data_IF_654040243883
#
_entry.id   IF_654040243883
#
_cell.length_a   1.000
_cell.length_b   1.000
_cell.length_c   1.000
_cell.angle_alpha   90.00
_cell.angle_beta   90.00
_cell.angle_gamma   90.00
#
_symmetry.space_group_name_H-M   'P 1'
#
loop_
_entity.id
_entity.type
_entity.pdbx_description
1 polymer ?
#
# COMPACT_ATOMS: atom_id res chain seq x y z
N UNK A 1 -24.26 13.72 -27.75
CA UNK A 1 -23.95 12.74 -26.44
C UNK A 1 -24.13 11.66 -26.47
N UNK A 2 -23.30 10.41 -26.62
CA UNK A 2 -23.41 9.17 -26.96
C UNK A 2 -24.40 8.40 -25.68
N UNK A 3 -25.12 7.58 -25.69
CA UNK A 3 -25.71 6.86 -24.74
C UNK A 3 -25.12 5.39 -24.91
N UNK A 4 -24.26 5.37 -23.75
CA UNK A 4 -23.37 4.43 -23.54
C UNK A 4 -24.44 3.74 -22.84
N UNK A 5 -25.53 4.00 -22.39
CA UNK A 5 -26.44 2.70 -20.96
C UNK A 5 -27.47 1.84 -22.39
N UNK A 6 -27.82 2.47 -23.41
CA UNK A 6 -28.73 2.17 -24.52
C UNK A 6 -27.84 1.02 -25.24
N UNK A 7 -26.59 1.48 -25.61
CA UNK A 7 -25.42 0.79 -26.77
C UNK A 7 -24.92 -0.21 -26.15
N UNK A 8 -24.57 -0.04 -24.57
CA UNK A 8 -24.56 -1.42 -23.94
C UNK A 8 -25.61 -2.38 -23.90
N UNK A 9 -27.01 -1.85 -23.97
CA UNK A 9 -28.13 -2.88 -24.04
C UNK A 9 -28.20 -3.71 -25.37
N UNK A 10 -27.93 -3.18 -26.25
CA UNK A 10 -28.10 -3.54 -27.81
C UNK A 10 -26.92 -4.96 -27.56
N UNK A 11 -26.07 -4.35 -27.83
CA UNK A 11 -24.50 -5.09 -27.74
C UNK A 11 -24.50 -6.23 -26.92
N UNK A 12 -24.72 -6.25 -25.22
CA UNK A 12 -24.94 -7.37 -24.78
C UNK A 12 -26.01 -8.00 -24.37
N UNK A 13 -27.42 -7.61 -24.69
CA UNK A 13 -28.88 -8.11 -24.09
C UNK A 13 -28.58 -8.14 -22.70
N UNK A 14 -27.62 -7.30 -22.03
CA UNK A 14 -27.62 -7.07 -20.27
C UNK A 14 -28.40 -5.49 -20.41
N UNK A 15 -29.17 -5.35 -18.94
CA UNK A 15 -29.37 -4.17 -19.03
C UNK A 15 -28.43 -3.07 -18.12
N UNK A 16 -28.20 -1.29 -18.75
CA UNK A 16 -27.42 -1.67 -18.46
C UNK A 16 -28.02 -1.22 -16.38
N UNK A 17 -26.56 -1.05 -15.36
CA UNK A 17 -26.97 -0.96 -14.33
C UNK A 17 -27.63 0.60 -13.51
N UNK A 18 -27.90 0.29 -12.68
CA UNK A 18 -29.02 1.39 -11.91
C UNK A 18 -28.08 2.43 -11.75
N UNK A 19 -26.64 2.56 -11.59
CA UNK A 19 -25.54 3.78 -11.18
C UNK A 19 -25.09 4.21 -13.11
N UNK A 20 -25.30 3.59 -13.36
CA UNK A 20 -24.63 3.79 -15.00
C UNK A 20 -24.44 5.38 -15.52
N UNK A 21 -25.96 6.17 -14.90
CA UNK A 21 -25.57 7.00 -15.31
C UNK A 21 -24.50 8.33 -14.61
N UNK A 22 -24.68 7.86 -13.53
CA UNK A 22 -23.37 8.64 -12.33
C UNK A 22 -21.49 8.10 -13.49
N UNK A 23 -21.49 7.51 -14.32
CA UNK A 23 -20.28 7.39 -14.92
C UNK A 23 -20.80 8.69 -16.00
N UNK A 24 -21.28 9.05 -16.74
CA UNK A 24 -21.67 9.76 -17.47
C UNK A 24 -20.38 11.00 -17.81
N UNK A 25 -20.60 11.79 -16.62
CA UNK A 25 -19.31 13.04 -16.46
C UNK A 25 -18.06 12.70 -16.66
N UNK A 26 -17.72 11.41 -15.81
CA UNK A 26 -16.48 10.66 -16.22
C UNK A 26 -15.92 10.27 -17.95
N UNK A 27 -17.13 9.35 -18.66
CA UNK A 27 -16.87 9.70 -20.07
C UNK A 27 -16.35 10.84 -20.73
N UNK A 28 -17.54 11.79 -20.43
CA UNK A 28 -17.19 13.21 -20.97
C UNK A 28 -15.60 13.82 -20.70
N UNK A 29 -15.08 13.55 -19.22
CA UNK A 29 -14.12 13.55 -19.20
C UNK A 29 -12.86 12.90 -20.19
N UNK A 30 -13.01 11.98 -20.33
CA UNK A 30 -12.34 11.27 -21.27
C UNK A 30 -12.35 10.74 -22.52
N UNK A 31 -13.64 11.69 -23.09
CA UNK A 31 -14.01 12.42 -24.51
C UNK A 31 -13.22 13.43 -24.52
N UNK A 32 -12.85 14.07 -23.44
CA UNK A 32 -12.38 15.57 -23.47
C UNK A 32 -10.46 15.56 -23.48
N UNK A 33 -10.23 14.35 -23.28
CA UNK A 33 -8.58 13.92 -23.23
C UNK A 33 -8.49 14.92 -21.91
N UNK A 34 -8.97 15.24 -20.95
CA UNK A 34 -9.15 15.83 -19.31
C UNK A 34 -8.03 14.87 -18.66
N UNK A 35 -7.01 15.76 -18.24
CA UNK A 35 -6.17 14.74 -17.28
C UNK A 35 -7.27 14.46 -16.09
N UNK A 36 -7.30 12.95 -15.75
CA UNK A 36 -8.26 12.42 -14.69
C UNK A 36 -7.15 11.85 -13.16
N UNK A 37 -7.63 11.85 -11.99
CA UNK A 37 -7.44 11.37 -10.66
C UNK A 37 -7.29 9.92 -10.92
N UNK A 38 -6.87 9.35 -9.71
CA UNK A 38 -6.87 7.89 -9.88
C UNK A 38 -8.00 7.07 -10.20
N UNK A 39 -8.25 6.42 -10.51
CA UNK A 39 -9.72 5.73 -10.34
C UNK A 39 -10.19 5.36 -9.19
N UNK A 40 -9.54 5.25 -7.97
CA UNK A 40 -10.51 4.89 -6.67
C UNK A 40 -11.12 6.47 -6.55
N UNK A 41 -10.27 7.40 -6.53
CA UNK A 41 -10.93 8.87 -6.58
C UNK A 41 -11.55 9.38 -7.39
N UNK A 42 -11.73 8.95 -8.99
CA UNK A 42 -12.89 9.00 -9.85
C UNK A 42 -13.83 8.47 -9.33
N UNK A 43 -13.83 7.04 -8.60
CA UNK A 43 -15.00 6.79 -8.37
C UNK A 43 -15.63 7.02 -6.98
N UNK A 44 -14.71 7.57 -6.49
CA UNK A 44 -15.34 8.55 -5.03
C UNK A 44 -15.96 9.78 -5.40
N UNK A 45 -15.30 10.71 -6.05
CA UNK A 45 -15.80 11.96 -6.77
C UNK A 45 -17.23 11.92 -7.58
N UNK A 46 -17.82 10.64 -8.07
CA UNK A 46 -19.04 10.30 -8.63
C UNK A 46 -19.65 9.72 -7.36
N UNK A 47 -19.51 9.68 -6.50
CA UNK A 47 -20.34 9.17 -5.35
C UNK A 47 -20.51 7.73 -5.02
N UNK A 48 -19.63 6.77 -5.44
CA UNK A 48 -19.19 5.37 -5.61
C UNK A 48 -18.17 4.66 -4.27
N UNK A 49 -18.31 3.59 -4.58
CA UNK A 49 -17.24 3.39 -3.28
C UNK A 49 -16.07 3.08 -4.14
N UNK A 50 -14.43 3.46 -3.45
CA UNK A 50 -13.22 3.29 -4.33
C UNK A 50 -12.89 2.09 -4.80
N UNK A 51 -13.32 1.29 -4.67
CA UNK A 51 -13.25 0.11 -5.17
C UNK A 51 -14.36 -0.36 -6.66
N UNK A 52 -15.29 0.51 -6.66
CA UNK A 52 -15.98 0.28 -7.65
C UNK A 52 -16.06 -0.01 -9.20
N UNK A 53 -14.47 0.93 -9.64
CA UNK A 53 -13.94 0.99 -10.83
C UNK A 53 -12.50 0.15 -11.50
N UNK A 54 -12.27 -0.77 -10.06
CA UNK A 54 -11.06 -1.05 -10.08
C UNK A 54 -11.26 -2.66 -9.44
N UNK A 55 -11.91 -3.47 -8.88
CA UNK A 55 -12.48 -4.22 -8.34
C UNK A 55 -13.67 -5.48 -8.89
N UNK A 56 -13.77 -6.06 -9.52
CA UNK A 56 -15.01 -6.71 -10.11
C UNK A 56 -16.12 -7.46 -9.36
N UNK A 57 -15.37 -7.22 -7.72
CA UNK A 57 -16.10 -8.00 -6.82
C UNK A 57 -16.89 -7.10 -5.64
N UNK A 58 -16.26 -5.72 -6.18
CA UNK A 58 -17.18 -4.38 -5.37
C UNK A 58 -18.43 -4.74 -6.05
N UNK A 59 -18.80 -3.96 -7.21
CA UNK A 59 -19.81 -3.76 -7.97
C UNK A 59 -20.07 -4.45 -8.90
N UNK A 60 -20.24 -6.17 -9.53
CA UNK A 60 -19.47 -6.42 -10.82
C UNK A 60 -20.11 -5.65 -12.10
N UNK A 61 -21.95 -5.60 -11.81
CA UNK A 61 -22.92 -4.98 -12.70
C UNK A 61 -22.25 -3.64 -13.73
N UNK A 62 -21.66 -2.68 -12.11
CA UNK A 62 -21.16 -1.68 -12.90
C UNK A 62 -19.54 -1.62 -13.51
N UNK A 63 -18.96 -2.67 -12.97
CA UNK A 63 -17.50 -2.45 -13.40
C UNK A 63 -17.45 -3.35 -14.50
N UNK A 64 -18.45 -4.53 -15.11
CA UNK A 64 -18.22 -4.98 -16.47
C UNK A 64 -19.09 -3.78 -17.71
N UNK A 65 -19.83 -2.65 -17.38
CA UNK A 65 -20.48 -2.11 -17.88
C UNK A 65 -19.90 -0.86 -17.95
N UNK A 66 -18.76 -0.50 -17.03
CA UNK A 66 -17.61 0.57 -17.66
C UNK A 66 -16.47 -0.01 -18.03
N UNK A 67 -16.12 -1.37 -17.76
CA UNK A 67 -14.73 -1.81 -18.62
C UNK A 67 -15.70 -2.07 -20.24
N UNK A 68 -16.81 -2.81 -20.45
CA UNK A 68 -17.21 -2.84 -21.88
C UNK A 68 -17.12 -1.22 -22.75
N UNK A 69 -17.79 -0.03 -21.95
CA UNK A 69 -17.51 1.26 -22.71
C UNK A 69 -16.28 1.90 -23.14
N UNK A 70 -15.29 1.76 -21.84
CA UNK A 70 -13.74 1.69 -22.29
C UNK A 70 -13.19 1.07 -23.54
N UNK A 71 -14.03 -0.28 -23.62
CA UNK A 71 -13.46 -1.24 -24.52
C UNK A 71 -14.17 -1.19 -26.63
N UNK A 72 -15.20 -0.18 -26.31
CA UNK A 72 -15.88 -0.19 -27.78
C UNK A 72 -15.71 1.33 -28.22
N UNK A 73 -15.48 2.77 -27.46
CA UNK A 73 -15.72 3.83 -27.27
C UNK A 73 -14.57 4.34 -27.17
N UNK A 74 -13.27 4.02 -26.06
CA UNK A 74 -12.06 4.73 -25.92
C UNK A 74 -11.08 3.44 -26.51
N UNK A 75 -11.37 2.61 -26.99
CA UNK A 75 -10.19 1.93 -27.07
C UNK A 75 -8.95 2.05 -27.89
N UNK A 76 -8.95 3.06 -29.18
CA UNK A 76 -7.79 4.02 -29.82
C UNK A 76 -7.72 5.08 -29.14
N UNK A 77 -8.37 5.70 -27.83
CA UNK A 77 -8.26 6.99 -26.95
C UNK A 77 -8.23 6.50 -25.43
N UNK A 78 -7.57 5.42 -24.54
CA UNK A 78 -7.59 5.53 -23.17
C UNK A 78 -7.72 6.55 -22.36
N UNK A 79 -8.32 6.22 -20.99
CA UNK A 79 -8.24 7.68 -20.28
C UNK A 79 -7.10 7.74 -20.37
N UNK A 80 -7.18 9.63 -20.25
CA UNK A 80 -5.66 9.91 -19.88
C UNK A 80 -6.09 10.31 -18.12
N UNK A 81 -5.28 9.69 -17.45
CA UNK A 81 -5.33 9.17 -16.33
C UNK A 81 -4.14 9.42 -15.21
N UNK A 82 -3.95 9.95 -14.07
CA UNK A 82 -3.05 10.33 -13.24
C UNK A 82 -3.10 8.07 -12.48
N UNK A 83 -2.14 7.82 -13.27
CA UNK A 83 -1.73 6.24 -12.28
C UNK A 83 -1.20 5.92 -11.41
N UNK A 84 -2.30 5.13 -10.43
CA UNK A 84 -1.94 5.33 -9.01
C UNK A 84 -0.75 3.75 -9.10
N UNK A 85 -0.66 3.43 -10.36
CA UNK A 85 0.64 2.31 -10.65
C UNK A 85 1.86 3.30 -10.14
N UNK A 86 1.88 3.49 -8.81
CA UNK A 86 3.60 3.59 -8.59
C UNK A 86 3.75 2.33 -8.26
N UNK A 87 4.26 2.11 -9.27
CA UNK A 87 4.81 0.41 -9.71
C UNK A 87 4.82 -0.29 -8.28
N UNK A 88 3.89 -1.63 -8.65
CA UNK A 88 3.97 -2.67 -7.72
C UNK A 88 4.88 -3.26 -8.12
N UNK A 89 6.15 -3.26 -9.04
CA UNK A 89 7.56 -3.52 -9.20
C UNK A 89 8.74 -2.73 -8.78
N UNK A 90 8.45 -1.68 -8.54
CA UNK A 90 9.49 -0.75 -8.11
C UNK A 90 9.36 -0.90 -6.59
N UNK A 91 11.25 -0.53 -5.91
CA UNK A 91 11.54 -0.55 -4.74
C UNK A 91 11.13 1.14 -4.86
N UNK A 92 10.75 1.88 -3.87
CA UNK A 92 10.74 3.18 -3.13
C UNK A 92 11.14 3.35 -2.22
N UNK A 93 11.94 4.74 -2.02
CA UNK A 93 12.68 4.57 -0.40
C UNK A 93 13.29 6.23 -0.69
N UNK A 94 13.62 6.46 0.60
CA UNK A 94 13.75 7.84 1.03
C UNK A 94 15.20 7.89 1.94
N UNK A 95 16.06 8.74 1.71
CA UNK A 95 17.72 8.68 2.22
C UNK A 95 17.99 7.21 2.61
N UNK A 96 18.22 6.39 1.91
CA UNK A 96 18.75 5.00 1.97
C UNK A 96 20.00 5.39 1.39
N UNK A 97 20.01 5.92 0.26
CA UNK A 97 21.34 6.04 -0.74
C UNK A 97 22.49 7.57 -0.63
N UNK A 98 23.64 7.46 -0.96
CA UNK A 98 24.06 8.67 -0.97
C UNK A 98 24.25 9.10 -2.16
N UNK A 99 23.00 10.12 -2.65
CA UNK A 99 22.96 10.72 -3.68
C UNK A 99 22.42 12.13 -3.70
N UNK A 100 22.22 13.01 -4.77
CA UNK A 100 21.99 13.93 -4.91
C UNK A 100 20.73 13.87 -5.79
N UNK A 101 19.89 13.06 -5.74
CA UNK A 101 18.84 12.89 -6.17
C UNK A 101 17.55 13.34 -5.58
N UNK A 102 16.81 13.98 -6.49
CA UNK A 102 15.24 14.60 -5.45
C UNK A 102 14.59 13.16 -4.60
N UNK A 103 14.40 12.96 -4.22
CA UNK A 103 13.60 11.87 -2.84
C UNK A 103 12.33 12.27 -2.57
N UNK A 104 11.32 11.24 -2.69
CA UNK A 104 11.76 9.59 -2.55
C UNK A 104 12.13 8.80 -3.91
N UNK A 105 13.26 8.30 -3.84
CA UNK A 105 13.79 7.74 -5.15
C UNK A 105 12.12 6.43 -5.19
N UNK A 106 12.50 5.93 -6.70
CA UNK A 106 11.69 5.33 -6.81
C UNK A 106 12.90 4.13 -7.97
N UNK A 107 12.91 3.10 -7.63
CA UNK A 107 13.98 2.01 -8.56
C UNK A 107 13.13 1.12 -9.19
N UNK A 108 13.32 1.42 -10.43
CA UNK A 108 13.10 -0.08 -11.37
C UNK A 108 13.77 -0.94 -11.06
N UNK A 109 12.78 -2.58 -11.27
CA UNK A 109 13.99 -4.00 -11.63
C UNK A 109 15.36 -3.85 -12.01
N UNK A 110 15.44 -3.28 -13.30
CA UNK A 110 16.29 -2.92 -13.94
C UNK A 110 17.60 -2.24 -13.29
N UNK A 111 17.07 -1.33 -12.73
CA UNK A 111 18.50 -0.91 -12.01
C UNK A 111 19.08 -1.52 -10.45
N UNK A 112 18.21 -2.50 -9.64
CA UNK A 112 18.87 -3.37 -8.88
C UNK A 112 20.05 -3.79 -8.93
N UNK A 113 20.25 -4.60 -9.72
CA UNK A 113 21.52 -4.60 -9.43
C UNK A 113 23.26 -3.65 -9.47
N UNK A 114 22.64 -2.80 -10.23
CA UNK A 114 23.58 -1.52 -9.95
C UNK A 114 23.77 -0.80 -8.25
N UNK A 115 22.21 -1.06 -7.43
CA UNK A 115 22.23 -0.73 -6.40
C UNK A 115 22.68 -1.33 -5.61
N UNK A 116 23.07 -2.49 -5.57
CA UNK A 116 23.38 -3.88 -5.16
C UNK A 116 25.55 -3.04 -4.21
N UNK A 117 25.96 -2.33 -4.87
CA UNK A 117 27.01 -1.72 -4.79
C UNK A 117 27.24 -0.47 -3.77
N UNK A 118 26.01 0.50 -4.75
CA UNK A 118 25.66 1.76 -4.62
C UNK A 118 25.75 2.50 -3.07
N UNK A 119 26.64 3.38 -2.82
CA UNK A 119 26.98 3.79 -1.34
C UNK A 119 25.64 3.86 -0.81
N UNK A 120 25.70 3.66 0.50
CA UNK A 120 24.21 3.76 1.25
C UNK A 120 24.80 5.22 2.05
N UNK A 121 23.49 5.85 2.50
CA UNK A 121 23.31 6.84 3.49
C UNK A 121 23.08 6.57 4.62
N UNK A 122 22.74 5.49 5.27
CA UNK A 122 22.21 5.26 6.70
C UNK A 122 22.68 3.61 6.42
N UNK A 123 22.91 3.26 7.55
CA UNK A 123 22.92 1.83 8.53
C UNK A 123 21.64 1.51 9.03
N UNK A 124 20.67 2.10 9.03
CA UNK A 124 19.24 1.68 9.79
C UNK A 124 17.95 2.58 8.39
N UNK A 125 16.50 1.78 8.28
CA UNK A 125 16.01 2.10 8.10
C UNK A 125 14.75 1.16 8.02
N UNK A 126 13.09 1.94 8.02
CA UNK A 126 12.34 1.59 8.43
C UNK A 126 11.34 1.34 7.54
N UNK A 127 11.14 0.35 7.20
CA UNK A 127 10.06 -0.26 6.42
C UNK A 127 8.45 0.00 6.59
N UNK A 128 7.58 0.76 6.28
CA UNK A 128 5.99 0.89 6.09
C UNK A 128 5.80 0.75 5.14
N UNK A 129 4.10 -0.22 5.61
CA UNK A 129 3.70 -0.61 4.67
C UNK A 129 2.75 0.31 3.79
N UNK A 130 2.45 1.77 4.82
CA UNK A 130 1.03 2.32 3.76
C UNK A 130 1.80 3.11 3.27
N UNK A 131 1.31 3.56 1.76
CA UNK A 131 1.96 4.62 1.12
C UNK A 131 1.78 5.82 1.88
N UNK A 132 0.64 6.43 2.22
CA UNK A 132 0.11 7.41 2.56
C UNK A 132 0.90 8.03 4.21
N UNK A 133 1.50 6.59 4.75
CA UNK A 133 1.99 7.23 5.79
C UNK A 133 3.42 7.24 5.07
N UNK A 134 3.98 6.44 4.72
CA UNK A 134 5.66 6.98 4.06
C UNK A 134 5.46 8.28 3.54
N UNK A 135 5.01 8.39 2.71
CA UNK A 135 4.83 10.25 1.88
C UNK A 135 4.92 11.25 3.29
N UNK A 136 3.62 11.34 4.27
CA UNK A 136 3.27 12.20 5.67
C UNK A 136 4.72 11.84 6.18
N UNK A 137 5.28 10.75 6.94
CA UNK A 137 6.56 10.91 7.62
C UNK A 137 7.83 11.25 6.91
N UNK A 138 7.43 11.23 5.32
CA UNK A 138 8.97 11.92 4.69
C UNK A 138 8.89 13.52 4.05
N UNK A 139 7.54 14.61 4.39
CA UNK A 139 7.41 15.40 4.50
C UNK A 139 7.79 16.09 5.43
N UNK A 140 7.05 15.17 6.78
CA UNK A 140 7.63 15.88 7.97
C UNK A 140 8.76 16.03 7.99
N UNK A 141 9.46 14.97 8.33
CA UNK A 141 10.89 14.45 8.52
C UNK A 141 11.80 13.52 7.49
N UNK A 142 11.92 15.21 6.41
CA UNK A 142 12.54 14.35 5.11
C UNK A 142 14.19 13.88 4.98
N UNK A 143 14.65 14.01 6.70
CA UNK A 143 16.69 12.92 6.70
C UNK A 143 15.66 11.70 6.96
N UNK A 144 14.70 11.41 7.11
CA UNK A 144 14.55 9.86 7.65
C UNK A 144 14.69 8.62 6.44
N UNK A 145 14.80 7.75 6.99
CA UNK A 145 15.85 6.35 5.79
C UNK A 145 14.19 5.56 6.35
N UNK A 146 13.60 5.82 4.88
CA UNK A 146 12.25 5.23 4.68
C UNK A 146 12.36 4.17 3.52
N UNK A 147 11.28 3.25 3.96
CA UNK A 147 11.37 2.39 2.68
C UNK A 147 9.77 2.04 2.56
N UNK A 148 9.14 2.16 1.51
CA UNK A 148 7.93 2.43 0.93
C UNK A 148 7.67 0.51 0.51
N UNK A 149 7.06 0.02 1.35
CA UNK A 149 6.38 -1.59 1.06
C UNK A 149 4.78 -1.36 0.41
N UNK A 150 4.65 -0.21 0.42
CA UNK A 150 3.01 -0.16 -0.70
C UNK A 150 2.73 -1.25 -1.43
N UNK A 151 1.87 -2.40 -0.51
CA UNK A 151 1.49 -3.46 -0.96
C UNK A 151 1.89 -4.05 -1.61
N UNK A 152 3.57 -4.51 -1.94
CA UNK A 152 4.08 -4.66 -3.54
C UNK A 152 3.95 -6.63 -3.58
N UNK A 153 2.91 -6.89 -3.20
CA UNK A 153 3.23 -8.39 -3.29
C UNK A 153 4.25 -8.79 -3.00
N UNK A 154 5.43 -8.78 -2.13
CA UNK A 154 6.76 -9.04 -2.52
C UNK A 154 7.44 -9.46 -3.63
N UNK A 155 7.31 -8.41 -4.10
CA UNK A 155 7.96 -8.69 -5.85
C UNK A 155 9.26 -9.32 -5.34
N UNK A 156 9.98 -10.48 -6.28
CA UNK A 156 10.95 -10.32 -6.11
C UNK A 156 12.48 -9.72 -6.26
N UNK A 157 12.06 -9.35 -6.77
CA UNK A 157 12.86 -7.95 -7.23
C UNK A 157 13.12 -7.18 -6.07
N UNK A 158 11.81 -6.52 -4.56
CA UNK A 158 12.23 -5.93 -3.94
C UNK A 158 12.59 -6.63 -2.57
N UNK A 159 12.44 -8.26 -2.87
CA UNK A 159 12.92 -8.84 -1.89
C UNK A 159 14.52 -9.58 -2.31
N UNK A 160 14.58 -9.05 -2.91
CA UNK A 160 16.03 -9.27 -3.30
C UNK A 160 16.72 -8.23 -2.98
N UNK A 161 16.58 -7.34 -3.23
CA UNK A 161 17.54 -5.53 -2.89
C UNK A 161 17.63 -5.48 -1.30
N UNK A 162 15.95 -6.31 -0.64
CA UNK A 162 16.38 -5.57 0.56
C UNK A 162 16.98 -6.73 1.37
N UNK A 163 16.78 -7.97 0.74
CA UNK A 163 18.22 -9.24 1.14
C UNK A 163 19.74 -8.56 1.15
N UNK A 164 19.66 -8.07 -0.47
CA UNK A 164 21.58 -7.30 -0.68
C UNK A 164 21.59 -6.35 0.42
N UNK A 165 20.68 -5.07 1.06
CA UNK A 165 20.68 -3.98 1.71
C UNK A 165 21.34 -4.94 3.44
N UNK A 166 20.87 -5.77 3.46
CA UNK A 166 20.69 -6.66 4.98
C UNK A 166 22.16 -7.06 4.88
N UNK A 167 22.43 -7.97 4.08
CA UNK A 167 24.20 -8.68 3.54
C UNK A 167 24.81 -7.54 3.72
N UNK A 168 24.60 -6.00 3.32
CA UNK A 168 25.69 -5.02 3.19
C UNK A 168 25.47 -4.62 5.06
N UNK A 169 24.94 -4.73 5.73
CA UNK A 169 24.78 -4.47 7.36
C UNK A 169 23.69 -3.10 7.79
N UNK A 170 22.83 -3.48 6.46
CA UNK A 170 21.18 -2.27 6.75
C UNK A 170 20.61 -3.02 7.89
N UNK A 171 20.48 -2.56 8.75
CA UNK A 171 19.58 -2.80 10.14
C UNK A 171 18.01 -2.08 9.39
N UNK A 172 17.27 -2.78 9.40
CA UNK A 172 15.62 -3.19 8.88
C UNK A 172 14.80 -3.28 10.09
N UNK A 173 13.62 -2.38 10.21
CA UNK A 173 12.56 -2.44 11.66
C UNK A 173 10.90 -1.82 10.62
N UNK A 174 10.08 -3.15 11.37
CA UNK A 174 9.09 -2.95 10.37
C UNK A 174 7.90 -1.89 10.98
N UNK A 175 7.18 -1.11 10.41
CA UNK A 175 5.87 -0.65 11.10
C UNK A 175 4.66 -0.66 9.54
N UNK A 176 3.23 -1.72 10.57
CA UNK A 176 2.29 -1.75 9.63
C UNK A 176 1.04 -1.49 10.26
N UNK A 177 0.24 -2.15 9.31
CA UNK A 177 -1.35 -2.38 10.17
C UNK A 177 -1.29 -3.32 11.14
N UNK A 178 -2.29 -2.89 12.38
CA UNK A 178 -2.33 -3.56 13.55
C UNK A 178 -3.88 -4.45 13.25
N UNK A 179 -3.78 -5.05 12.13
CA UNK A 179 -4.67 -6.17 11.95
C UNK A 179 -4.21 -7.92 11.50
N UNK A 180 -5.36 -8.18 11.26
CA UNK A 180 -5.08 -9.99 11.19
C UNK A 180 -4.01 -10.00 9.44
N UNK A 181 -4.50 -8.83 8.67
CA UNK A 181 -3.67 -9.07 7.25
C UNK A 181 -2.65 -8.56 7.54
N UNK A 182 -2.26 -7.11 8.09
CA UNK A 182 -1.09 -6.48 7.90
C UNK A 182 -0.33 -7.42 8.82
N UNK A 183 -0.51 -8.05 10.11
CA UNK A 183 0.48 -9.05 10.86
C UNK A 183 0.93 -10.09 9.82
N UNK A 184 0.18 -10.78 9.17
CA UNK A 184 0.72 -11.51 7.92
C UNK A 184 1.44 -11.33 7.09
N UNK A 185 1.59 -9.90 6.80
CA UNK A 185 2.40 -9.10 5.67
C UNK A 185 3.54 -9.09 6.06
N UNK A 186 3.87 -8.88 7.60
CA UNK A 186 4.85 -8.27 8.23
C UNK A 186 5.70 -10.10 8.66
N UNK A 187 4.66 -11.00 8.95
CA UNK A 187 5.68 -12.53 9.34
C UNK A 187 6.32 -12.83 7.77
N UNK A 188 5.12 -12.64 6.93
CA UNK A 188 5.77 -12.98 5.18
C UNK A 188 7.05 -12.48 4.92
N UNK A 189 6.77 -11.07 5.20
CA UNK A 189 8.50 -9.97 4.51
C UNK A 189 9.22 -10.90 5.19
N UNK A 190 9.48 -10.99 6.57
CA UNK A 190 10.14 -11.55 8.14
C UNK A 190 10.87 -12.58 6.93
N UNK A 191 10.00 -13.05 6.36
CA UNK A 191 10.49 -14.79 6.05
C UNK A 191 11.30 -14.61 5.12
N UNK A 192 11.18 -13.91 4.44
CA UNK A 192 11.68 -13.44 3.29
C UNK A 192 13.36 -12.92 3.94
N UNK A 193 13.70 -11.92 5.04
CA UNK A 193 14.96 -12.02 5.02
C UNK A 193 15.94 -12.78 5.45
N UNK A 194 16.64 -13.02 5.73
CA UNK A 194 17.89 -13.40 6.06
C UNK A 194 18.95 -12.98 7.09
N UNK A 195 19.12 -11.98 7.53
CA UNK A 195 20.29 -11.30 8.34
C UNK A 195 19.28 -10.63 9.18
N UNK A 196 18.21 -10.25 9.03
CA UNK A 196 17.42 -9.29 10.24
C UNK A 196 17.13 -10.11 11.30
N UNK A 197 17.27 -10.11 12.14
CA UNK A 197 16.85 -11.03 13.52
C UNK A 197 14.97 -10.41 14.15
N UNK A 198 14.71 -11.20 14.29
CA UNK A 198 13.41 -10.57 14.56
C UNK A 198 12.92 -9.56 15.59
N UNK A 199 13.82 -9.63 16.45
CA UNK A 199 14.09 -8.75 17.58
C UNK A 199 14.19 -6.79 16.33
N UNK A 200 15.06 -7.27 15.88
CA UNK A 200 15.13 -5.98 15.28
C UNK A 200 14.08 -5.56 14.49
N UNK A 201 13.49 -6.96 13.34
CA UNK A 201 11.95 -5.97 12.62
C UNK A 201 11.37 -5.92 13.32
N UNK A 202 11.37 -6.21 14.62
CA UNK A 202 10.04 -5.72 15.41
C UNK A 202 10.33 -4.89 16.75
N UNK A 203 11.17 -4.20 16.17
CA UNK A 203 12.07 -3.15 17.55
C UNK A 203 11.05 -1.63 17.95
N UNK A 204 10.32 -1.74 16.67
CA UNK A 204 9.27 -0.33 17.22
C UNK A 204 7.74 -0.52 17.49
N UNK A 205 7.90 -1.99 17.10
CA UNK A 205 6.24 -2.50 16.75
C UNK A 205 6.36 -4.16 17.55
N UNK A 206 7.00 -4.10 18.67
CA UNK A 206 6.62 -4.88 20.19
C UNK A 206 5.36 -5.30 20.51
N UNK A 207 5.39 -6.46 20.81
CA UNK A 207 3.85 -7.23 20.88
C UNK A 207 3.41 -6.41 22.53
N UNK A 208 4.00 -6.00 23.65
CA UNK A 208 3.56 -4.70 24.25
C UNK A 208 3.43 -3.48 23.60
N UNK A 209 3.97 -2.88 22.94
CA UNK A 209 3.49 -1.88 22.03
C UNK A 209 2.67 -2.00 21.57
N UNK A 210 2.29 -2.99 20.48
CA UNK A 210 0.95 -3.52 19.91
C UNK A 210 -0.42 -3.27 20.60
N UNK A 211 -0.16 -4.26 21.86
CA UNK A 211 -1.23 -4.51 22.85
C UNK A 211 -2.05 -2.71 23.50
N UNK A 212 -0.26 -2.20 23.76
CA UNK A 212 -0.84 -0.63 23.99
C UNK A 212 -1.67 -0.23 23.18
N UNK A 213 -1.43 -0.05 21.54
CA UNK A 213 -1.56 0.57 20.60
C UNK A 213 -3.54 0.08 20.49
N UNK A 214 -3.68 -1.24 20.56
CA UNK A 214 -4.82 -1.66 20.30
C UNK A 214 -5.95 -1.28 21.47
N UNK A 215 -5.31 -1.52 22.53
CA UNK A 215 -5.84 -0.87 23.99
C UNK A 215 -6.11 0.47 23.91
N UNK A 216 -5.55 1.73 23.31
CA UNK A 216 -5.56 2.75 23.39
C UNK A 216 -6.26 3.66 22.04
N UNK A 217 -5.98 2.67 20.58
CA UNK A 217 -6.45 3.03 19.47
C UNK A 217 -7.37 2.54 19.16
N UNK A 218 -7.34 1.59 19.44
CA UNK A 218 -8.22 0.05 18.83
C UNK A 218 -10.13 0.23 18.82
N UNK A 219 -9.98 0.65 17.02
CA UNK A 219 -11.35 0.38 16.42
C UNK A 219 -11.88 -0.78 16.77
N UNK A 220 -13.31 -0.71 16.82
CA UNK A 220 -14.07 -2.38 17.10
C UNK A 220 -14.42 -3.07 15.65
N UNK A 221 -14.08 -3.88 15.20
CA UNK A 221 -14.37 -4.40 13.99
C UNK A 221 -16.23 -5.44 14.41
N UNK A 222 -16.80 -5.35 14.00
CA UNK A 222 -17.96 -5.64 14.26
C UNK A 222 -18.43 -7.13 13.00
N UNK A 223 -17.97 -6.68 11.91
CA UNK A 223 -17.79 -7.79 11.11
C UNK A 223 -16.93 -8.37 11.35
N UNK A 224 -16.05 -9.22 11.82
CA UNK A 224 -14.82 -9.41 12.28
C UNK A 224 -13.60 -10.06 11.06
N UNK A 225 -13.83 -8.95 9.89
CA UNK A 225 -13.17 -9.34 8.85
C UNK A 225 -11.64 -8.87 8.66
N UNK A 226 -11.36 -7.73 9.71
CA UNK A 226 -10.04 -7.56 10.47
C UNK A 226 -9.13 -7.99 11.28
N UNK A 227 -9.97 -8.80 12.31
CA UNK A 227 -9.71 -9.44 13.21
C UNK A 227 -9.86 -10.75 13.06
N UNK A 228 -9.99 -11.51 11.85
CA UNK A 228 -10.14 -12.80 12.31
C UNK A 228 -8.57 -13.60 12.18
N UNK A 229 -9.04 -14.55 12.95
CA UNK A 229 -7.09 -15.69 12.88
C UNK A 229 -7.18 -15.66 11.39
N UNK A 230 -5.46 -15.70 11.03
CA UNK A 230 -4.70 -15.84 9.97
C UNK A 230 -3.22 -16.72 10.20
N UNK A 231 -2.98 -17.24 9.56
CA UNK A 231 -1.69 -18.37 9.86
C UNK A 231 -0.73 -17.19 9.56
N UNK A 232 0.27 -17.36 10.88
CA UNK A 232 1.78 -16.68 11.04
C UNK A 232 2.63 -17.84 11.67
N UNK A 233 4.22 -17.85 11.00
CA UNK A 233 4.93 -18.71 11.79
C UNK A 233 5.77 -18.36 13.08
N UNK A 234 5.93 -16.93 13.26
CA UNK A 234 6.84 -16.37 14.09
C UNK A 234 6.31 -15.89 15.48
N UNK A 235 6.40 -16.41 16.62
CA UNK A 235 5.53 -16.44 17.99
C UNK A 235 5.39 -15.39 18.30
N UNK A 236 6.26 -13.83 18.05
CA UNK A 236 5.87 -12.52 18.03
C UNK A 236 4.95 -11.88 17.36
N UNK A 237 4.61 -12.77 16.07
CA UNK A 237 3.07 -12.45 15.51
C UNK A 237 2.23 -13.38 15.69
N UNK A 238 2.56 -14.31 16.28
CA UNK A 238 1.23 -15.16 16.70
C UNK A 238 0.28 -14.59 18.06
N UNK A 239 1.66 -13.71 18.80
CA UNK A 239 1.33 -13.22 19.80
C UNK A 239 0.62 -11.57 19.65
N UNK A 240 1.27 -10.72 18.58
CA UNK A 240 0.11 -9.85 17.89
C UNK A 240 -1.47 -10.09 17.44
N UNK A 241 -1.44 -11.56 16.66
CA UNK A 241 -2.41 -12.09 16.06
C UNK A 241 -3.45 -12.29 17.21
N UNK A 242 -2.91 -13.11 18.17
CA UNK A 242 -3.75 -13.22 19.30
C UNK A 242 -4.63 -12.18 20.23
N UNK A 243 -3.69 -11.06 20.33
CA UNK A 243 -4.39 -9.97 20.80
C UNK A 243 -5.12 -9.26 20.10
N UNK A 244 -4.85 -8.86 18.11
CA UNK A 244 -6.32 -8.38 17.85
C UNK A 244 -7.72 -9.30 17.76
N UNK A 245 -7.61 -10.26 17.65
CA UNK A 245 -7.80 -11.57 18.02
C UNK A 245 -8.90 -11.70 18.80
N UNK A 246 -8.55 -11.40 19.95
CA UNK A 246 -9.31 -11.11 21.62
C UNK A 246 -9.74 -10.28 21.89
N UNK A 247 -9.29 -8.94 21.36
CA UNK A 247 -9.72 -7.89 21.61
C UNK A 247 -10.93 -7.29 20.77
N UNK A 248 -10.75 -8.36 19.37
CA UNK A 248 -11.75 -7.75 18.40
C UNK A 248 -11.58 -6.02 17.76
N UNK A 249 -10.33 -5.90 18.30
CA UNK A 249 -10.06 -4.35 17.49
C UNK A 249 -8.76 -4.26 16.60
N UNK A 250 -8.67 -3.84 15.53
CA UNK A 250 -7.53 -3.24 15.21
C UNK A 250 -7.35 -1.72 15.22
N UNK A 251 -6.26 -1.52 14.97
CA UNK A 251 -5.34 -0.15 14.57
C UNK A 251 -4.96 0.16 13.00
N UNK A 252 -5.38 1.35 12.73
CA UNK A 252 -4.96 1.89 10.97
C UNK A 252 -3.29 2.62 11.73
N UNK A 253 -2.38 2.18 10.86
CA UNK A 253 -1.34 3.13 10.79
C UNK A 253 -1.49 4.80 11.03
N UNK A 254 -1.96 5.42 9.88
CA UNK A 254 -2.37 6.43 9.94
C UNK A 254 -3.03 6.84 11.71
N UNK A 255 -3.10 5.98 12.77
CA UNK A 255 -3.24 6.53 14.16
C UNK A 255 -1.95 6.59 14.85
N UNK A 256 -1.12 5.91 13.85
CA UNK A 256 0.25 6.11 15.20
C UNK A 256 1.12 6.85 14.94
N UNK A 257 0.86 7.86 14.13
CA UNK A 257 1.94 8.88 13.36
C UNK A 257 2.49 9.33 14.78
N UNK A 258 1.82 9.87 15.48
CA UNK A 258 2.56 10.70 16.42
C UNK A 258 3.37 9.64 17.54
N UNK A 259 2.61 8.51 17.99
CA UNK A 259 4.11 7.53 18.31
C UNK A 259 5.07 7.22 17.83
N UNK A 260 4.67 6.71 16.38
CA UNK A 260 5.99 6.81 15.61
C UNK A 260 7.08 8.33 15.25
N UNK A 261 6.35 9.18 15.41
CA UNK A 261 7.27 10.33 15.75
C UNK A 261 8.24 9.99 16.73
N UNK A 262 7.77 9.85 17.79
CA UNK A 262 7.94 9.40 19.71
C UNK A 262 9.50 8.60 19.18
N UNK A 263 9.29 7.03 18.81
CA UNK A 263 10.24 6.27 18.73
C UNK A 263 10.95 6.00 17.79
N UNK A 264 10.68 6.36 16.33
CA UNK A 264 11.68 6.54 15.52
C UNK A 264 12.99 7.07 15.44
N UNK A 265 13.11 8.45 16.07
CA UNK A 265 14.57 8.72 16.69
C UNK A 265 15.31 7.96 17.56
N UNK A 266 14.95 7.63 18.30
CA UNK A 266 16.18 7.00 19.15
C UNK A 266 16.49 5.72 18.60
N UNK A 267 15.68 4.57 17.70
CA UNK A 267 15.85 3.85 16.65
C UNK A 267 16.67 4.28 16.23
N UNK A 268 16.74 5.70 15.32
CA UNK A 268 17.58 6.02 13.97
C UNK A 268 18.76 6.23 14.38
N UNK A 269 18.84 6.98 15.77
CA UNK A 269 19.96 7.15 16.01
C UNK A 269 21.16 6.50 16.84
N UNK A 270 20.55 5.44 17.36
CA UNK A 270 21.31 4.25 18.11
C UNK A 270 22.60 3.60 17.35
N UNK A 271 23.19 4.01 15.94
CA UNK A 271 24.45 3.93 15.11
C UNK A 271 25.45 3.81 16.11
#
# INVERSE_FOLDING_TARGET
MIDYGHAYCEATGKPAPTQAPRLTPLFQQIAAGTLLPPRGQQAVDLGLTAHSLNDPREDPPLYEYYQWVLAHYFAEQPPHELTAKLIGMAFTCANLFQTDLPQPLTINPWQVESLTTFPLATRRAIVVENNGIFIWLFKRHPTWPLINQAGNDFNPTYVQLLQELEQRGLQLTYLGDLDSRGIQMADYLFQQLQKTSIEQFTALQTPTQVATWLAVHGKSDLKRQRTRRLTVQQPVFQTEMDSVCLLHQFVEQEQLIADYERLMPAWLDEA
#
